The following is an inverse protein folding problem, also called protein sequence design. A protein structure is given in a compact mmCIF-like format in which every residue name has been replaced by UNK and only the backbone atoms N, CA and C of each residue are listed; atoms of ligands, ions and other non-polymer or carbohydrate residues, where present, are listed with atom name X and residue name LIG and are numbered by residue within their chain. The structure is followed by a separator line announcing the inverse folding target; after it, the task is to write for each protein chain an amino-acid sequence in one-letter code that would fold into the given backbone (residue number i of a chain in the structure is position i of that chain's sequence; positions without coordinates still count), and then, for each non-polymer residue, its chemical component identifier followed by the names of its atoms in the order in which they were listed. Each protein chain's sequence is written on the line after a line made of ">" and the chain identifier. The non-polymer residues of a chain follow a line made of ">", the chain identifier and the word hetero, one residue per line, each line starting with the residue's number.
data_IF_497194597082
#
_entry.id   IF_497194597082
#
_cell.length_a   1.000
_cell.length_b   1.000
_cell.length_c   1.000
_cell.angle_alpha   90.00
_cell.angle_beta   90.00
_cell.angle_gamma   90.00
#
_symmetry.space_group_name_H-M   'P 1'
#
loop_
_entity.id
_entity.type
_entity.pdbx_description
1 polymer ?
#
# COMPACT_ATOMS: atom_id res chain seq x y z
N UNK A 1 -15.47 22.10 -31.25
CA UNK A 1 -14.70 21.16 -31.19
C UNK A 1 -12.93 21.78 -30.50
N UNK A 2 -12.53 22.81 -30.54
CA UNK A 2 -11.61 23.58 -29.86
C UNK A 2 -11.60 23.81 -28.42
N UNK A 3 -13.29 24.14 -27.87
CA UNK A 3 -13.43 24.15 -26.36
C UNK A 3 -13.06 22.78 -25.28
N UNK A 4 -13.82 21.55 -26.33
CA UNK A 4 -14.24 20.79 -26.00
C UNK A 4 -12.50 19.71 -25.80
N UNK A 5 -11.76 20.05 -26.20
CA UNK A 5 -10.31 19.55 -26.50
C UNK A 5 -9.94 20.46 -25.22
N UNK A 6 -10.02 21.61 -24.86
CA UNK A 6 -9.00 22.61 -23.92
C UNK A 6 -9.65 21.85 -22.46
N UNK A 7 -11.12 21.61 -22.47
CA UNK A 7 -11.39 21.06 -21.15
C UNK A 7 -11.24 19.96 -20.43
N UNK A 8 -10.74 18.87 -21.74
CA UNK A 8 -10.49 17.61 -21.69
C UNK A 8 -9.18 16.98 -21.57
N UNK A 9 -8.05 18.39 -21.45
CA UNK A 9 -6.80 18.87 -21.51
C UNK A 9 -6.49 18.97 -19.85
N UNK A 10 -7.82 19.94 -20.03
CA UNK A 10 -7.29 20.73 -18.10
C UNK A 10 -7.70 19.47 -17.29
N UNK A 11 -8.76 18.54 -17.65
CA UNK A 11 -9.27 17.44 -16.66
C UNK A 11 -8.20 16.78 -16.32
N UNK A 12 -7.59 16.01 -17.74
CA UNK A 12 -6.21 15.17 -17.80
C UNK A 12 -5.48 15.47 -16.92
N UNK A 13 -4.54 16.42 -16.96
CA UNK A 13 -3.84 17.32 -16.10
C UNK A 13 -3.82 17.42 -14.73
N UNK A 14 -5.19 17.40 -14.40
CA UNK A 14 -5.95 17.63 -12.53
C UNK A 14 -5.56 16.47 -12.53
N UNK A 15 -6.03 15.17 -13.47
CA UNK A 15 -6.20 13.75 -12.96
C UNK A 15 -4.46 13.34 -12.66
N UNK A 16 -3.67 13.49 -13.76
CA UNK A 16 -2.04 13.55 -13.36
C UNK A 16 -1.71 14.40 -12.27
N UNK A 17 -1.81 15.16 -11.69
CA UNK A 17 -1.63 15.88 -11.19
C UNK A 17 -1.83 15.36 -9.17
N UNK A 18 -2.81 15.14 -9.33
CA UNK A 18 -4.12 14.01 -8.00
C UNK A 18 -2.88 12.89 -8.21
N UNK A 19 -2.44 12.20 -9.54
CA UNK A 19 -1.73 10.41 -9.23
C UNK A 19 -0.39 10.72 -9.42
N UNK A 20 0.51 11.95 -9.68
CA UNK A 20 1.61 12.39 -9.72
C UNK A 20 2.61 11.39 -9.44
N UNK A 21 2.58 10.87 -7.64
CA UNK A 21 3.17 9.99 -7.34
C UNK A 21 2.80 8.57 -7.46
N UNK A 22 1.83 8.32 -7.90
CA UNK A 22 1.28 6.82 -8.45
C UNK A 22 1.94 6.68 -9.94
N UNK A 23 2.10 7.62 -10.64
CA UNK A 23 2.96 7.87 -11.96
C UNK A 23 4.50 7.59 -11.67
N UNK A 24 4.81 8.62 -11.04
CA UNK A 24 6.58 8.66 -11.20
C UNK A 24 6.88 6.98 -10.58
N UNK A 25 5.92 6.91 -9.04
CA UNK A 25 6.43 5.18 -9.11
C UNK A 25 6.39 4.22 -9.93
N UNK A 26 5.50 4.16 -10.93
CA UNK A 26 5.33 2.78 -11.63
C UNK A 26 6.50 2.93 -12.82
N UNK A 27 6.36 4.52 -12.94
CA UNK A 27 7.39 4.76 -13.83
C UNK A 27 8.82 4.42 -13.73
N UNK A 28 9.06 4.74 -12.67
CA UNK A 28 10.48 4.08 -11.50
C UNK A 28 10.79 2.58 -11.70
N UNK A 29 9.61 1.62 -10.99
CA UNK A 29 9.26 0.26 -10.94
C UNK A 29 9.61 0.18 -12.59
N UNK A 30 9.13 0.88 -13.72
CA UNK A 30 9.09 0.21 -15.44
C UNK A 30 10.74 0.15 -15.56
N UNK A 31 11.45 1.54 -15.45
CA UNK A 31 12.53 1.87 -16.20
C UNK A 31 13.56 0.65 -15.21
N UNK A 32 13.15 0.62 -14.23
CA UNK A 32 13.78 -0.82 -13.21
C UNK A 32 13.89 -2.15 -13.98
N UNK A 33 12.75 -2.52 -14.72
CA UNK A 33 12.27 -3.80 -14.95
C UNK A 33 12.54 -3.73 -16.32
N UNK A 34 12.97 -2.75 -16.99
CA UNK A 34 12.90 -2.59 -18.67
C UNK A 34 14.80 -2.96 -18.63
N UNK A 35 15.51 -2.10 -17.41
CA UNK A 35 17.04 -2.06 -17.41
C UNK A 35 17.47 -3.25 -16.93
N UNK A 36 17.03 -4.42 -16.12
CA UNK A 36 16.90 -5.55 -15.90
C UNK A 36 16.55 -6.71 -16.51
N UNK A 37 15.70 -6.52 -17.73
CA UNK A 37 15.27 -7.24 -18.66
C UNK A 37 15.90 -7.51 -20.29
N UNK A 38 16.80 -8.04 -20.34
CA UNK A 38 17.89 -7.57 -21.24
C UNK A 38 17.20 -8.71 -22.70
N UNK A 39 16.65 -9.89 -22.59
CA UNK A 39 16.34 -11.02 -23.01
C UNK A 39 14.90 -11.57 -22.65
N UNK A 40 14.84 -12.29 -21.69
CA UNK A 40 13.56 -12.90 -21.02
C UNK A 40 13.02 -12.24 -19.73
N UNK A 41 11.87 -12.41 -19.94
CA UNK A 41 10.98 -11.85 -19.05
C UNK A 41 11.18 -12.67 -17.66
N UNK A 42 11.65 -12.27 -16.66
CA UNK A 42 11.13 -13.22 -15.54
C UNK A 42 10.70 -12.58 -14.36
N UNK A 43 10.41 -13.58 -13.13
CA UNK A 43 9.12 -13.10 -12.39
C UNK A 43 10.43 -12.29 -11.41
N UNK A 44 11.35 -12.33 -11.00
CA UNK A 44 12.45 -12.01 -10.52
C UNK A 44 12.63 -10.10 -10.69
N UNK A 45 13.09 -10.03 -12.35
CA UNK A 45 12.72 -8.54 -12.64
C UNK A 45 11.37 -7.99 -12.45
N UNK A 46 10.69 -8.92 -12.55
CA UNK A 46 9.24 -7.69 -12.22
C UNK A 46 9.16 -7.47 -10.48
N UNK A 47 9.05 -8.33 -9.66
CA UNK A 47 9.60 -8.10 -8.50
C UNK A 47 10.46 -6.84 -7.84
N UNK A 48 11.85 -7.27 -9.09
CA UNK A 48 12.61 -5.83 -8.44
C UNK A 48 11.43 -4.62 -9.21
N UNK A 49 11.53 -4.43 -10.03
CA UNK A 49 10.14 -2.94 -10.26
C UNK A 49 9.07 -3.19 -9.65
N UNK A 50 8.42 -4.24 -9.02
CA UNK A 50 7.31 -3.74 -8.15
C UNK A 50 7.62 -3.12 -6.63
N UNK A 51 9.14 -3.78 -6.33
CA UNK A 51 9.86 -3.15 -4.92
C UNK A 51 10.29 -2.01 -5.15
N UNK A 52 10.76 -1.09 -5.83
CA UNK A 52 11.19 0.09 -6.67
C UNK A 52 9.74 1.03 -6.92
N UNK A 53 8.83 0.43 -7.39
CA UNK A 53 7.66 1.19 -7.78
C UNK A 53 6.94 1.17 -6.17
N UNK A 54 6.70 0.50 -5.40
CA UNK A 54 6.42 0.24 -4.04
C UNK A 54 7.33 1.24 -2.87
N UNK A 55 8.41 1.43 -3.27
CA UNK A 55 9.45 1.66 -1.99
C UNK A 55 8.80 3.46 -2.52
N UNK A 56 9.37 3.50 -4.08
CA UNK A 56 9.48 5.56 -4.36
C UNK A 56 7.92 5.57 -3.66
N UNK A 57 6.97 5.41 -4.29
CA UNK A 57 5.47 5.48 -3.71
C UNK A 57 5.49 5.54 -1.98
N UNK A 58 6.08 4.57 -1.39
CA UNK A 58 5.89 4.80 0.36
C UNK A 58 6.90 5.93 0.62
N UNK A 59 7.93 6.26 -0.15
CA UNK A 59 8.74 6.96 0.73
C UNK A 59 8.12 8.72 0.38
N UNK A 60 7.39 8.93 -0.89
CA UNK A 60 6.99 10.12 -1.67
C UNK A 60 5.68 10.23 -0.62
N UNK A 61 4.34 9.29 -0.39
CA UNK A 61 3.34 9.43 0.53
C UNK A 61 3.95 9.90 2.04
N UNK A 62 5.07 8.80 2.37
CA UNK A 62 5.62 9.31 4.16
C UNK A 62 5.92 10.73 3.93
N UNK A 63 6.56 11.22 2.71
CA UNK A 63 6.90 12.45 2.90
C UNK A 63 6.22 13.72 2.63
N UNK A 64 4.88 13.63 1.99
CA UNK A 64 3.91 13.76 2.14
C UNK A 64 2.66 14.47 3.51
N UNK A 65 2.72 13.20 3.79
CA UNK A 65 1.81 12.65 4.99
C UNK A 65 2.84 13.58 6.15
N UNK A 66 4.17 13.65 6.46
CA UNK A 66 4.58 14.43 7.29
C UNK A 66 4.68 15.43 7.64
N UNK A 67 4.60 16.32 6.31
CA UNK A 67 4.46 17.63 5.95
C UNK A 67 3.63 18.19 6.00
N UNK A 68 2.08 17.38 6.19
CA UNK A 68 0.89 18.02 6.01
C UNK A 68 0.17 18.69 7.19
N UNK A 69 -0.88 19.77 6.93
CA UNK A 69 -1.18 20.64 8.46
C UNK A 69 -2.58 19.53 8.12
N UNK A 70 -3.38 20.23 9.15
CA UNK A 70 -4.90 19.55 9.15
C UNK A 70 -5.71 20.06 7.67
N UNK A 71 -5.59 21.26 7.29
CA UNK A 71 -6.02 21.87 6.00
C UNK A 71 -5.60 20.96 5.07
N UNK A 72 -4.25 21.06 5.14
CA UNK A 72 -4.09 20.51 3.68
C UNK A 72 -4.70 18.49 3.20
N UNK A 73 -4.85 18.21 4.54
CA UNK A 73 -5.38 16.92 4.63
C UNK A 73 -6.94 17.08 4.41
N UNK A 74 -7.57 18.02 4.89
CA UNK A 74 -9.15 18.42 4.89
C UNK A 74 -8.82 18.26 2.96
N UNK A 75 -8.45 19.72 2.69
CA UNK A 75 -8.58 19.81 1.10
C UNK A 75 -8.28 18.67 0.39
N UNK A 76 -7.30 17.69 0.25
CA UNK A 76 -6.72 16.34 -0.16
C UNK A 76 -7.97 15.48 -0.36
N UNK A 77 -8.50 15.26 0.74
CA UNK A 77 -10.04 14.62 1.36
C UNK A 77 -11.33 14.66 0.57
N UNK A 78 -11.81 16.22 0.50
CA UNK A 78 -12.66 16.31 0.15
C UNK A 78 -12.93 16.17 -1.78
N UNK A 79 -12.14 15.52 -2.34
CA UNK A 79 -11.53 14.89 -3.38
C UNK A 79 -11.83 13.23 -3.23
N UNK A 80 -12.72 12.77 -2.44
CA UNK A 80 -13.25 11.37 -2.31
C UNK A 80 -13.21 10.48 -3.84
N UNK A 81 -12.82 10.36 -4.61
CA UNK A 81 -13.13 10.35 -5.78
C UNK A 81 -13.17 8.59 -5.93
N UNK A 82 -13.90 7.97 -7.46
CA UNK A 82 -14.10 6.63 -7.34
C UNK A 82 -12.13 6.06 -7.60
N UNK A 83 -11.63 6.83 -8.47
CA UNK A 83 -10.46 6.36 -8.45
C UNK A 83 -9.59 5.70 -7.34
N UNK A 84 -9.83 7.14 -6.10
CA UNK A 84 -9.04 6.78 -4.94
C UNK A 84 -9.23 4.95 -4.43
N UNK A 85 -11.12 4.73 -4.86
CA UNK A 85 -10.79 3.42 -4.38
C UNK A 85 -10.44 2.34 -5.35
N UNK A 86 -10.41 2.57 -6.54
CA UNK A 86 -10.16 1.29 -7.55
C UNK A 86 -8.51 1.62 -7.28
N UNK A 87 -7.75 2.51 -7.18
CA UNK A 87 -6.07 2.87 -7.21
C UNK A 87 -5.88 1.71 -5.98
N UNK A 88 -6.39 1.89 -4.90
CA UNK A 88 -6.58 0.97 -3.46
C UNK A 88 -6.93 -0.48 -3.94
N UNK A 89 -8.02 -0.21 -4.28
CA UNK A 89 -7.69 -2.40 -4.95
C UNK A 89 -7.00 -3.09 -5.52
N UNK A 90 -6.73 -2.06 -6.71
CA UNK A 90 -5.78 -2.75 -7.75
C UNK A 90 -4.54 -3.05 -6.89
N UNK A 91 -3.76 -1.83 -6.31
CA UNK A 91 -2.92 -1.76 -5.36
C UNK A 91 -2.73 -2.82 -4.11
N UNK A 92 -3.91 -3.37 -3.11
CA UNK A 92 -4.11 -4.65 -2.90
C UNK A 92 -4.09 -5.97 -3.66
N UNK A 93 -4.43 -5.71 -4.63
CA UNK A 93 -4.75 -6.65 -5.63
C UNK A 93 -3.23 -7.32 -6.34
N UNK A 94 -2.08 -6.16 -6.23
CA UNK A 94 -1.21 -6.18 -7.48
C UNK A 94 0.11 -6.73 -5.79
N UNK A 95 -0.34 -6.48 -4.72
CA UNK A 95 0.63 -6.69 -3.35
C UNK A 95 -0.15 -8.22 -3.14
N UNK A 96 -0.89 -8.68 -3.40
CA UNK A 96 -1.67 -10.11 -3.32
C UNK A 96 -0.78 -11.23 -4.27
N UNK A 97 -1.38 -10.37 -5.76
CA UNK A 97 -0.46 -11.31 -6.77
C UNK A 97 0.87 -11.23 -6.76
N UNK A 98 1.38 -10.14 -6.04
CA UNK A 98 3.13 -10.97 -5.61
C UNK A 98 3.79 -11.49 -4.75
N UNK A 99 2.46 -11.80 -3.17
CA UNK A 99 2.99 -12.54 -2.53
C UNK A 99 2.31 -13.97 -3.34
N UNK A 100 1.64 -14.52 -4.24
CA UNK A 100 1.22 -15.67 -4.78
C UNK A 100 2.37 -16.12 -5.97
N UNK A 101 3.00 -14.75 -6.38
CA UNK A 101 4.11 -15.07 -7.09
C UNK A 101 5.28 -15.55 -6.17
N UNK A 102 5.53 -15.23 -5.22
CA UNK A 102 6.85 -15.52 -4.69
C UNK A 102 6.57 -16.99 -3.97
N UNK A 103 5.40 -17.36 -3.64
CA UNK A 103 4.70 -18.91 -3.19
C UNK A 103 4.91 -19.54 -4.73
N UNK A 104 5.02 -19.26 -5.48
CA UNK A 104 5.24 -20.18 -6.82
C UNK A 104 6.67 -20.51 -6.84
N UNK A 105 7.67 -19.31 -6.72
CA UNK A 105 9.01 -19.03 -7.14
C UNK A 105 9.97 -20.29 -5.96
N UNK A 106 9.06 -19.82 -4.83
CA UNK A 106 9.36 -20.97 -3.42
C UNK A 106 9.34 -22.18 -4.05
N UNK A 107 7.80 -22.44 -4.39
CA UNK A 107 8.18 -23.96 -4.65
C UNK A 107 8.54 -24.63 -5.86
N UNK A 108 9.45 -23.84 -6.25
CA UNK A 108 10.46 -24.22 -7.70
C UNK A 108 11.98 -24.42 -6.94
N UNK A 109 12.09 -24.50 -5.24
CA UNK A 109 13.58 -24.35 -5.27
C UNK A 109 14.12 -26.13 -4.74
N UNK A 110 13.65 -26.81 -5.12
CA UNK A 110 13.53 -28.58 -4.72
C UNK A 110 15.03 -28.23 -5.25
N UNK A 111 15.47 -28.19 -5.97
CA UNK A 111 17.01 -28.29 -7.36
C UNK A 111 18.12 -26.99 -7.15
N UNK A 112 17.92 -26.30 -6.29
CA UNK A 112 18.85 -25.36 -6.27
C UNK A 112 19.96 -25.49 -4.70
N UNK A 113 20.92 -24.78 -4.77
CA UNK A 113 22.10 -24.70 -4.36
C UNK A 113 21.59 -23.98 -3.07
N UNK A 114 21.98 -24.33 -1.80
CA UNK A 114 21.20 -23.41 -0.72
C UNK A 114 21.55 -22.02 -0.24
N UNK A 115 22.71 -21.90 -0.61
CA UNK A 115 23.08 -20.40 -0.83
C UNK A 115 21.65 -19.58 -1.96
N UNK A 116 21.59 -20.16 -3.08
CA UNK A 116 20.00 -19.54 -3.40
C UNK A 116 19.17 -19.72 -3.53
N UNK A 117 18.70 -20.70 -2.45
CA UNK A 117 17.54 -20.88 -1.70
C UNK A 117 16.94 -19.94 -0.16
N UNK A 118 18.56 -19.41 0.31
CA UNK A 118 18.54 -18.43 1.42
C UNK A 118 18.42 -17.26 0.32
N UNK A 119 18.91 -16.82 -0.82
CA UNK A 119 19.03 -15.39 -1.59
C UNK A 119 17.71 -15.28 -1.84
N UNK A 120 16.69 -16.26 -2.60
CA UNK A 120 15.78 -15.81 -2.59
C UNK A 120 14.66 -15.60 -1.98
N UNK A 121 14.57 -16.63 -0.50
CA UNK A 121 13.75 -16.49 0.99
C UNK A 121 14.22 -15.24 1.24
N UNK A 122 15.61 -14.31 1.48
CA UNK A 122 15.57 -13.19 1.67
C UNK A 122 14.93 -12.20 1.01
N UNK A 123 14.79 -11.95 -0.89
CA UNK A 123 14.22 -11.44 -1.87
C UNK A 123 12.72 -11.31 -1.12
N UNK A 124 12.41 -12.65 -0.98
CA UNK A 124 10.72 -12.71 -0.92
C UNK A 124 10.47 -12.42 0.68
N UNK A 125 10.70 -12.69 1.49
CA UNK A 125 10.88 -12.01 3.07
C UNK A 125 10.77 -10.23 3.09
N UNK A 126 11.71 -9.62 1.80
CA UNK A 126 11.79 -8.06 1.90
C UNK A 126 10.61 -7.68 1.05
N UNK A 127 10.71 -8.23 0.24
CA UNK A 127 8.95 -8.15 -1.19
C UNK A 127 7.77 -8.01 0.11
N UNK A 128 7.91 -8.90 0.31
CA UNK A 128 6.28 -8.87 1.69
C UNK A 128 7.09 -7.97 2.58
N UNK A 129 7.70 -7.52 3.10
CA UNK A 129 7.28 -6.56 4.63
C UNK A 129 7.44 -5.20 3.24
N UNK A 130 8.14 -4.67 2.05
CA UNK A 130 7.43 -3.71 1.07
C UNK A 130 6.29 -3.39 0.98
N UNK A 131 5.66 -4.58 0.71
CA UNK A 131 4.25 -4.46 0.17
C UNK A 131 2.98 -4.56 1.80
N UNK A 132 3.65 -5.24 3.21
CA UNK A 132 2.99 -4.53 3.94
C UNK A 132 3.33 -3.44 4.65
N UNK A 133 4.29 -2.72 4.39
CA UNK A 133 4.11 -1.19 4.48
C UNK A 133 3.46 -0.52 3.69
N UNK A 134 3.48 -1.10 2.48
CA UNK A 134 3.05 -0.01 1.23
C UNK A 134 0.98 -0.33 1.42
N UNK A 135 0.76 -1.43 1.95
CA UNK A 135 -0.68 -1.72 1.90
C UNK A 135 -1.01 -0.68 2.89
N UNK A 136 -0.29 -0.87 4.23
CA UNK A 136 -0.92 0.43 5.49
C UNK A 136 -0.65 1.46 5.26
N UNK A 137 0.32 2.05 4.46
CA UNK A 137 0.54 3.50 4.05
C UNK A 137 -0.59 3.52 3.03
N UNK A 138 -1.44 2.76 2.26
CA UNK A 138 -2.39 2.75 1.44
C UNK A 138 -3.71 3.03 2.48
N UNK A 139 -3.69 2.10 3.31
CA UNK A 139 -5.10 2.54 4.44
C UNK A 139 -5.10 3.77 5.13
N UNK A 140 -3.85 3.71 5.58
CA UNK A 140 -4.08 5.62 6.41
C UNK A 140 -4.22 6.46 5.71
N UNK A 141 -3.83 6.57 4.43
CA UNK A 141 -4.14 7.87 3.54
C UNK A 141 -5.83 7.51 3.48
N UNK A 142 -6.74 6.37 3.02
CA UNK A 142 -7.97 6.09 2.87
C UNK A 142 -8.77 6.00 4.00
N UNK A 143 -8.39 5.74 5.41
CA UNK A 143 -8.84 6.38 6.70
C UNK A 143 -8.98 8.04 6.83
N UNK A 144 -8.01 8.69 6.30
CA UNK A 144 -7.83 10.41 6.48
C UNK A 144 -9.00 10.73 5.55
N UNK A 145 -8.78 10.23 4.38
CA UNK A 145 -10.06 10.44 2.91
C UNK A 145 -11.08 10.35 3.92
N UNK A 146 -11.18 9.30 4.09
CA UNK A 146 -12.72 9.27 4.34
C UNK A 146 -13.35 9.72 5.73
N UNK A 147 -12.54 9.99 6.67
CA UNK A 147 -12.69 11.00 8.24
C UNK A 147 -13.20 12.27 7.74
N UNK A 148 -12.45 12.19 6.91
CA UNK A 148 -12.28 14.24 6.91
C UNK A 148 -13.13 14.42 4.84
N UNK A 149 -13.69 13.59 4.31
CA UNK A 149 -14.09 13.67 3.04
C UNK A 149 -15.55 13.01 3.06
N UNK A 150 -15.67 12.14 3.54
CA UNK A 150 -17.51 11.49 3.79
C UNK A 150 -18.35 12.12 4.24
N UNK A 151 -19.54 12.00 3.52
CA UNK A 151 -21.16 12.42 4.38
C UNK A 151 -21.05 12.60 5.58
N UNK A 152 -20.23 11.74 6.51
CA UNK A 152 -19.85 11.69 7.73
C UNK A 152 -18.94 12.52 8.19
N UNK A 153 -18.37 13.67 7.79
CA UNK A 153 -17.25 14.44 7.86
C UNK A 153 -16.60 14.58 9.90
N UNK A 154 -15.59 14.17 10.27
CA UNK A 154 -15.11 13.83 11.63
C UNK A 154 -15.82 12.81 12.27
N UNK A 155 -16.36 12.00 11.50
CA UNK A 155 -16.83 10.50 12.15
C UNK A 155 -16.32 9.82 11.82
N UNK A 156 -16.89 8.46 11.72
CA UNK A 156 -16.19 6.87 11.84
C UNK A 156 -15.06 6.35 12.45
N UNK A 157 -14.34 7.15 13.20
CA UNK A 157 -12.83 6.84 13.98
C UNK A 157 -13.04 7.79 15.49
N UNK A 158 -12.97 7.81 16.73
CA UNK A 158 -12.94 8.40 17.73
C UNK A 158 -11.10 8.17 18.50
N UNK A 159 -10.44 8.97 18.57
CA UNK A 159 -9.54 9.19 19.16
C UNK A 159 -9.24 9.42 20.29
N UNK A 160 -8.17 9.18 21.17
CA UNK A 160 -8.56 9.11 22.35
C UNK A 160 -8.38 10.48 22.62
N UNK A 161 -8.52 11.18 24.15
CA UNK A 161 -8.47 12.39 24.73
C UNK A 161 -9.78 13.57 23.43
N UNK A 162 -10.50 13.04 22.75
CA UNK A 162 -11.50 13.76 22.01
C UNK A 162 -10.93 14.41 20.90
N UNK A 163 -9.56 14.37 21.11
CA UNK A 163 -8.78 15.04 19.30
C UNK A 163 -9.94 14.79 18.44
N UNK A 164 -10.14 15.95 17.97
CA UNK A 164 -11.22 16.42 16.40
C UNK A 164 -10.40 16.29 15.41
N UNK A 165 -9.72 16.92 15.15
CA UNK A 165 -8.54 17.10 14.01
C UNK A 165 -7.18 16.40 14.44
N UNK A 166 -7.37 14.72 14.06
CA UNK A 166 -6.04 13.61 13.78
C UNK A 166 -5.56 14.43 12.44
N UNK A 167 -4.11 14.27 12.56
CA UNK A 167 -2.97 14.43 11.63
C UNK A 167 -2.62 13.12 10.96
N UNK A 168 -1.78 12.90 10.04
CA UNK A 168 -1.42 11.47 9.31
C UNK A 168 -0.81 10.78 10.50
N UNK A 169 -0.28 11.38 11.14
CA UNK A 169 0.52 10.66 12.48
C UNK A 169 -0.63 10.03 13.25
N UNK A 170 -1.81 9.98 14.12
CA UNK A 170 -3.29 9.24 14.15
C UNK A 170 -3.35 7.94 13.15
N UNK A 171 -3.66 8.68 11.81
CA UNK A 171 -4.05 7.90 10.83
C UNK A 171 -3.31 6.75 10.28
N UNK A 172 -1.92 6.70 10.20
CA UNK A 172 -0.73 6.02 10.60
C UNK A 172 -0.62 5.14 11.54
N UNK A 173 -0.93 5.58 12.87
CA UNK A 173 -0.79 4.83 13.95
C UNK A 173 -2.34 4.16 14.02
N UNK A 174 -3.37 4.13 13.56
CA UNK A 174 -4.58 3.18 13.29
C UNK A 174 -4.30 2.51 12.44
N UNK A 175 -3.69 2.60 11.26
CA UNK A 175 -3.12 1.47 10.16
C UNK A 175 -1.98 0.77 10.59
N UNK A 176 -1.42 0.93 10.98
CA UNK A 176 0.07 0.15 11.07
C UNK A 176 -0.28 -0.20 12.85
N UNK A 177 -0.81 -0.34 13.24
CA UNK A 177 -1.93 -1.28 14.62
C UNK A 177 -2.67 -1.89 14.36
N UNK A 178 -3.35 -1.86 13.28
CA UNK A 178 -4.52 -3.08 12.52
C UNK A 178 -3.44 -3.35 12.16
N UNK A 179 -2.33 -3.17 11.23
CA UNK A 179 -1.49 -3.82 10.62
C UNK A 179 -0.49 -5.08 11.55
N UNK A 180 -0.29 -4.93 12.95
CA UNK A 180 0.32 -5.78 13.76
C UNK A 180 -0.34 -6.43 14.90
N UNK A 181 -1.43 -6.13 15.23
CA UNK A 181 -2.00 -6.82 16.00
C UNK A 181 -3.74 -6.83 15.69
N UNK A 182 -4.32 -6.44 14.65
CA UNK A 182 -5.53 -6.73 14.13
C UNK A 182 -6.62 -5.13 14.84
N UNK A 183 -6.46 -4.68 15.84
CA UNK A 183 -6.78 -3.28 16.90
C UNK A 183 -6.22 -2.66 17.74
N UNK A 184 -6.45 -1.73 17.43
CA UNK A 184 -6.32 -0.27 18.58
C UNK A 184 -7.22 -0.36 20.07
N UNK A 185 -6.13 -0.40 20.93
CA UNK A 185 -7.15 -0.18 22.24
C UNK A 185 -7.87 0.85 22.21
N UNK A 186 -7.61 2.02 21.76
CA UNK A 186 -7.59 3.35 22.19
C UNK A 186 -8.18 4.26 20.75
N UNK A 187 -8.16 3.54 19.45
CA UNK A 187 -9.44 4.26 18.61
C UNK A 187 -10.62 3.26 18.63
N UNK A 188 -11.85 3.59 18.46
CA UNK A 188 -13.06 3.49 18.47
C UNK A 188 -13.63 3.68 17.05
N UNK A 189 -14.30 2.79 16.17
CA UNK A 189 -14.76 2.92 15.12
C UNK A 189 -16.13 3.14 15.69
N UNK A 190 -16.97 4.11 15.17
CA UNK A 190 -18.12 4.57 15.30
C UNK A 190 -18.89 4.76 14.25
N UNK A 191 -19.15 4.40 12.74
CA UNK A 191 -19.75 3.91 11.77
C UNK A 191 -19.36 2.64 11.11
N UNK A 192 -20.39 2.14 10.78
CA UNK A 192 -20.71 1.02 9.45
C UNK A 192 -19.37 0.92 8.75
N UNK A 193 -19.70 2.17 7.66
CA UNK A 193 -18.99 2.41 6.80
C UNK A 193 -17.18 2.33 7.09
N UNK A 194 -16.58 2.20 8.40
CA UNK A 194 -15.51 2.80 9.28
C UNK A 194 -15.29 1.47 9.15
N UNK A 195 -16.18 0.27 10.05
CA UNK A 195 -16.07 -1.61 10.33
C UNK A 195 -15.62 -1.82 9.28
N UNK A 196 -16.59 -1.49 8.19
CA UNK A 196 -16.53 -2.70 7.08
C UNK A 196 -15.15 -2.50 6.38
N UNK A 197 -14.64 -1.14 6.07
CA UNK A 197 -12.78 -0.52 5.65
C UNK A 197 -12.15 -1.57 6.81
N UNK A 198 -12.75 -1.23 8.03
CA UNK A 198 -11.34 -1.95 9.44
C UNK A 198 -11.40 -3.21 8.99
N UNK A 199 -12.71 -3.94 8.27
CA UNK A 199 -12.39 -5.44 8.81
C UNK A 199 -11.74 -5.93 7.69
N UNK A 200 -12.12 -5.12 5.98
CA UNK A 200 -11.25 -5.48 4.91
C UNK A 200 -9.61 -5.62 5.44
N UNK A 201 -9.27 -4.14 6.07
CA UNK A 201 -7.98 -4.14 6.51
C UNK A 201 -7.31 -5.00 7.16
N UNK A 202 -8.50 -5.70 8.63
CA UNK A 202 -7.73 -6.87 9.27
C UNK A 202 -7.76 -7.97 8.42
N UNK A 203 -8.44 -8.78 7.73
CA UNK A 203 -8.39 -9.70 7.07
C UNK A 203 -6.88 -9.75 5.98
N UNK A 204 -6.85 -8.47 5.32
CA UNK A 204 -5.56 -8.43 4.57
C UNK A 204 -3.96 -8.38 5.52
N UNK A 205 -4.67 -7.61 6.67
CA UNK A 205 -3.31 -7.88 7.48
C UNK A 205 -2.88 -9.07 8.18
N UNK A 206 -4.20 -10.07 8.28
CA UNK A 206 -4.12 -11.19 8.80
C UNK A 206 -2.99 -12.00 7.57
N UNK A 207 -3.18 -12.22 6.40
CA UNK A 207 -3.23 -12.43 5.21
C UNK A 207 -1.30 -12.69 5.24
N UNK A 208 -1.13 -11.25 5.30
CA UNK A 208 0.32 -10.80 5.37
C UNK A 208 0.92 -11.60 6.50
N UNK A 209 0.85 -11.42 7.92
CA UNK A 209 1.70 -11.77 9.21
C UNK A 209 1.03 -13.18 8.79
N UNK A 210 0.54 -13.97 8.51
CA UNK A 210 0.38 -15.51 8.31
C UNK A 210 1.23 -15.87 7.01
N UNK A 211 1.35 -14.95 6.02
CA UNK A 211 2.51 -15.48 4.68
C UNK A 211 4.19 -15.45 5.72
N UNK A 212 4.02 -14.17 6.25
CA UNK A 212 5.11 -13.78 6.77
C UNK A 212 6.02 -14.62 7.59
N UNK A 213 4.84 -15.30 8.50
CA UNK A 213 5.13 -16.84 9.61
C UNK A 213 5.18 -17.79 8.93
N UNK A 214 4.70 -18.14 8.10
CA UNK A 214 5.17 -19.32 7.17
C UNK A 214 6.43 -19.53 6.33
N UNK A 215 6.80 -18.26 5.86
CA UNK A 215 7.87 -18.11 5.42
C UNK A 215 8.85 -18.22 6.43
N UNK A 216 9.28 -17.38 7.52
CA UNK A 216 10.14 -17.26 8.32
C UNK A 216 10.62 -19.24 8.91
N UNK A 217 9.10 -19.91 9.12
CA UNK A 217 9.21 -21.28 9.22
C UNK A 217 10.34 -22.11 8.50
N UNK A 218 9.65 -22.24 6.68
CA UNK A 218 10.10 -22.68 6.23
C UNK A 218 11.64 -22.28 5.53
N UNK A 219 11.83 -21.17 5.63
CA UNK A 219 12.98 -20.62 5.78
C UNK A 219 14.08 -20.98 6.74
N UNK A 220 13.72 -21.21 8.07
CA UNK A 220 14.29 -21.26 9.22
C UNK A 220 14.92 -23.08 9.24
N UNK A 221 13.79 -23.63 8.96
CA UNK A 221 13.48 -24.98 8.74
C UNK A 221 14.59 -25.31 7.21
N UNK A 222 15.08 -24.65 6.49
CA UNK A 222 15.99 -25.08 5.24
C UNK A 222 17.91 -24.33 6.15
N UNK A 223 17.82 -24.14 6.68
CA UNK A 223 18.99 -23.74 7.36
C UNK A 223 19.65 -24.65 8.91
N UNK A 224 19.02 -25.74 9.37
CA UNK A 224 18.78 -26.45 10.16
C UNK A 224 19.16 -27.87 9.06
#
# INVERSE_FOLDING_TARGET
>A
MADERQGRTSRAMQLAHKHVVVLVSLCAGLLVFLLLTTREVNARNLLAGWNVSAVVFIAATWWRMLRASVETIRKKSEDLDFSDSLLLFLSISAALASIAGIGLELHSVKDVTPSVALTRALVAIVTILISWVFLHTLFTVHYAHRFYGGSEKGEGLKFPEGRREPIYWDFLYYSFTIGVASQTADVATTSVTMRKLTLLHSILSFLFNTTILALAINVGASLL
#
